data_IF_132856446358
#
_entry.id   IF_132856446358
#
_cell.length_a   1.000
_cell.length_b   1.000
_cell.length_c   1.000
_cell.angle_alpha   90.00
_cell.angle_beta   90.00
_cell.angle_gamma   90.00
#
_symmetry.space_group_name_H-M   'P 1'
#
loop_
_entity.id
_entity.type
_entity.pdbx_description
1 polymer ?
#
# COMPACT_ATOMS: atom_id res chain seq x y z
N UNK A 1 -4.95 -26.81 23.23
CA UNK A 1 -4.74 -28.52 22.78
C UNK A 1 -3.59 -28.58 24.01
N UNK A 2 -3.17 -29.50 23.72
CA UNK A 2 -2.10 -30.15 24.96
C UNK A 2 -0.96 -29.77 24.86
N UNK A 3 -0.10 -29.59 24.21
CA UNK A 3 0.69 -28.18 23.90
C UNK A 3 0.24 -27.11 24.04
N UNK A 4 -0.79 -26.37 23.63
CA UNK A 4 -0.28 -25.11 24.60
C UNK A 4 -0.33 -24.70 26.28
N UNK A 5 -0.72 -25.97 26.66
CA UNK A 5 -0.46 -26.14 28.32
C UNK A 5 1.13 -26.69 28.28
N UNK A 6 2.03 -27.36 27.53
CA UNK A 6 3.02 -27.80 27.91
C UNK A 6 3.78 -26.57 27.28
N UNK A 7 3.76 -25.42 26.39
CA UNK A 7 4.57 -24.86 25.89
C UNK A 7 4.64 -23.57 26.95
N UNK A 8 3.64 -23.27 28.12
CA UNK A 8 3.10 -22.49 28.79
C UNK A 8 4.43 -23.15 30.29
N UNK A 9 4.46 -24.29 30.38
CA UNK A 9 5.30 -24.82 31.48
C UNK A 9 6.92 -24.85 30.94
N UNK A 10 7.02 -24.85 30.11
CA UNK A 10 8.58 -25.14 29.62
C UNK A 10 9.28 -23.74 29.35
N UNK A 11 10.87 -23.74 30.52
CA UNK A 11 11.20 -22.65 30.77
C UNK A 11 12.06 -21.93 29.76
N UNK A 12 12.75 -22.95 29.06
CA UNK A 12 13.81 -22.94 28.18
C UNK A 12 13.44 -22.82 26.51
N UNK A 13 13.83 -22.31 25.63
CA UNK A 13 13.62 -22.16 24.16
C UNK A 13 13.75 -23.90 23.61
N UNK A 14 15.03 -24.60 23.77
CA UNK A 14 15.41 -25.64 23.22
C UNK A 14 14.02 -26.64 24.00
N UNK A 15 13.58 -26.32 25.13
CA UNK A 15 12.71 -27.37 25.43
C UNK A 15 11.17 -27.25 24.81
N UNK A 16 10.60 -25.83 24.49
CA UNK A 16 9.58 -25.01 23.63
C UNK A 16 9.89 -25.62 22.42
N UNK A 17 11.06 -26.01 21.59
CA UNK A 17 11.47 -26.15 20.15
C UNK A 17 11.12 -27.82 20.17
N UNK A 18 11.75 -28.52 20.73
CA UNK A 18 11.45 -29.67 21.75
C UNK A 18 9.95 -30.51 21.36
N UNK A 19 9.05 -29.48 22.25
CA UNK A 19 7.86 -30.00 22.54
C UNK A 19 6.89 -29.49 20.95
N UNK A 20 7.85 -28.42 20.51
CA UNK A 20 6.89 -28.05 19.32
C UNK A 20 7.13 -29.46 17.91
N UNK A 21 8.74 -29.82 17.92
CA UNK A 21 9.13 -30.55 17.03
C UNK A 21 8.42 -32.17 17.42
N UNK A 22 8.48 -32.24 18.34
CA UNK A 22 7.27 -33.71 19.20
C UNK A 22 5.92 -33.84 18.63
N UNK A 23 5.68 -32.91 18.73
CA UNK A 23 4.49 -32.33 18.32
C UNK A 23 4.13 -32.09 16.60
N UNK A 24 4.72 -31.67 15.91
CA UNK A 24 4.62 -31.51 14.36
C UNK A 24 5.08 -33.49 14.13
N UNK A 25 6.10 -34.15 14.61
CA UNK A 25 6.75 -35.50 14.49
C UNK A 25 5.38 -36.93 14.08
N UNK A 26 4.73 -35.65 15.81
CA UNK A 26 2.96 -37.12 16.15
C UNK A 26 2.27 -36.53 14.91
N UNK A 27 1.87 -35.53 14.54
CA UNK A 27 1.13 -34.63 13.60
C UNK A 27 1.29 -35.51 12.11
N UNK A 28 2.66 -35.39 11.68
CA UNK A 28 3.07 -36.17 10.48
C UNK A 28 2.95 -37.83 10.77
N UNK A 29 3.28 -38.21 11.77
CA UNK A 29 3.51 -39.89 11.71
C UNK A 29 1.69 -40.46 11.67
N UNK A 30 0.73 -39.55 11.35
CA UNK A 30 -0.32 -40.58 10.55
C UNK A 30 -1.12 -41.14 11.79
N UNK A 31 -0.44 -41.58 13.26
CA UNK A 31 -1.53 -42.28 14.53
C UNK A 31 -2.06 -41.72 14.93
N UNK A 32 -2.91 -40.12 14.59
CA UNK A 32 -4.04 -40.19 15.17
C UNK A 32 -4.82 -39.47 13.84
N UNK A 33 -6.75 -39.94 13.63
CA UNK A 33 -7.09 -39.08 12.81
C UNK A 33 -7.03 -37.62 13.96
N UNK A 34 -6.22 -37.03 13.06
CA UNK A 34 -6.54 -35.47 13.59
C UNK A 34 -8.13 -34.82 12.68
N UNK A 35 -8.87 -34.74 14.08
CA UNK A 35 -10.00 -34.31 14.22
C UNK A 35 -10.03 -32.80 14.48
N UNK A 36 -10.68 -32.13 13.10
CA UNK A 36 -10.57 -30.71 13.62
C UNK A 36 -11.61 -30.35 14.55
N UNK A 37 -11.27 -29.45 15.46
CA UNK A 37 -12.44 -29.44 16.49
C UNK A 37 -13.72 -28.55 15.92
N UNK A 38 -14.95 -28.67 16.75
CA UNK A 38 -15.90 -27.76 16.00
C UNK A 38 -16.04 -26.55 16.53
N UNK A 39 -16.07 -25.60 15.35
CA UNK A 39 -16.43 -23.94 16.37
C UNK A 39 -17.36 -23.80 17.48
N UNK A 40 -16.86 -23.03 18.45
CA UNK A 40 -17.43 -22.74 19.64
C UNK A 40 -18.43 -22.37 19.83
N UNK A 41 -19.45 -22.41 20.71
CA UNK A 41 -20.75 -22.33 21.07
C UNK A 41 -20.88 -20.60 21.16
N UNK A 42 -21.50 -19.53 20.98
CA UNK A 42 -22.08 -18.33 20.97
C UNK A 42 -21.12 -17.45 20.08
N UNK A 43 -20.27 -18.13 19.24
CA UNK A 43 -19.59 -17.21 18.27
C UNK A 43 -20.69 -16.05 17.27
N UNK A 44 -20.15 -14.61 16.75
CA UNK A 44 -20.75 -13.96 16.27
C UNK A 44 -20.64 -14.35 14.82
N UNK A 45 -21.83 -14.73 14.11
CA UNK A 45 -21.22 -14.83 12.50
C UNK A 45 -21.77 -13.60 11.35
N UNK A 46 -21.12 -13.36 10.40
CA UNK A 46 -21.27 -11.93 9.62
C UNK A 46 -21.54 -12.99 8.13
N UNK A 47 -22.53 -12.41 7.70
CA UNK A 47 -23.08 -12.98 6.41
C UNK A 47 -23.65 -14.47 6.27
N UNK A 48 -23.98 -15.06 7.28
CA UNK A 48 -25.04 -16.04 7.45
C UNK A 48 -25.99 -15.97 8.56
N UNK A 49 -27.03 -17.04 7.85
CA UNK A 49 -28.24 -16.59 8.46
C UNK A 49 -27.85 -17.67 9.87
N UNK A 50 -27.19 -18.52 9.98
CA UNK A 50 -27.14 -19.31 11.24
C UNK A 50 -25.74 -19.52 11.10
N UNK A 51 -25.12 -20.06 12.65
CA UNK A 51 -23.60 -20.44 13.26
C UNK A 51 -23.56 -21.98 12.00
N UNK A 52 -21.53 -21.87 11.33
CA UNK A 52 -21.25 -22.89 10.51
C UNK A 52 -21.28 -24.09 11.46
N UNK A 53 -20.65 -24.86 10.72
CA UNK A 53 -20.00 -26.21 11.45
C UNK A 53 -19.17 -26.57 10.33
N UNK A 54 -18.11 -27.05 11.33
CA UNK A 54 -16.79 -27.64 10.34
C UNK A 54 -17.72 -29.13 9.66
N UNK A 55 -18.07 -30.02 10.60
CA UNK A 55 -18.58 -31.55 10.40
C UNK A 55 -19.93 -31.59 9.74
N UNK A 56 -20.91 -30.40 9.88
CA UNK A 56 -22.01 -30.83 9.01
C UNK A 56 -21.76 -29.74 7.25
N UNK A 57 -21.29 -28.62 7.66
CA UNK A 57 -21.47 -27.36 6.79
C UNK A 57 -20.07 -27.25 5.58
N UNK A 58 -18.94 -27.60 6.45
CA UNK A 58 -17.62 -27.51 5.42
C UNK A 58 -17.41 -28.66 5.16
N UNK A 59 -17.71 -30.21 5.64
CA UNK A 59 -17.45 -31.13 5.06
C UNK A 59 -17.46 -31.16 3.41
N UNK A 60 -16.34 -31.82 3.36
CA UNK A 60 -16.12 -32.33 1.70
C UNK A 60 -16.10 -31.02 0.91
N UNK A 61 -15.32 -30.17 1.36
CA UNK A 61 -15.47 -28.71 0.94
C UNK A 61 -14.29 -28.47 1.03
N UNK A 62 -13.25 -27.59 -0.46
CA UNK A 62 -12.15 -27.01 -0.02
C UNK A 62 -12.76 -25.60 0.74
N UNK A 63 -12.15 -25.15 2.09
CA UNK A 63 -12.41 -24.15 2.76
C UNK A 63 -11.22 -22.98 2.71
N UNK A 64 -10.98 -22.00 2.74
CA UNK A 64 -9.96 -21.36 2.99
C UNK A 64 -10.32 -20.07 3.95
N UNK A 65 -9.26 -20.56 5.01
CA UNK A 65 -9.24 -19.39 5.99
C UNK A 65 -8.43 -18.39 6.12
N UNK A 66 -8.97 -16.91 6.00
CA UNK A 66 -8.22 -16.11 6.12
C UNK A 66 -8.49 -15.47 8.01
N UNK A 67 -6.86 -15.11 8.65
CA UNK A 67 -6.59 -14.84 9.87
C UNK A 67 -6.67 -13.29 9.78
N UNK A 68 -7.60 -12.36 10.35
CA UNK A 68 -7.39 -10.98 10.26
C UNK A 68 -6.58 -10.77 11.53
N UNK A 69 -5.84 -9.84 11.85
CA UNK A 69 -5.07 -9.28 13.45
C UNK A 69 -5.15 -8.26 13.04
N UNK A 70 -5.27 -7.71 14.48
CA UNK A 70 -5.73 -5.70 14.84
C UNK A 70 -3.96 -5.44 14.81
N UNK A 71 -2.98 -6.27 14.64
CA UNK A 71 -1.50 -5.10 14.06
C UNK A 71 -1.11 -5.45 13.06
N UNK A 72 -0.61 -4.64 12.34
CA UNK A 72 0.01 -5.16 11.30
C UNK A 72 1.08 -6.32 11.32
N UNK A 73 1.14 -7.34 11.72
CA UNK A 73 2.76 -8.55 12.14
C UNK A 73 3.40 -8.12 11.07
N UNK A 74 3.73 -7.42 9.43
CA UNK A 74 5.10 -7.01 8.84
C UNK A 74 5.42 -6.18 9.94
N UNK A 75 5.16 -4.85 10.36
CA UNK A 75 5.95 -4.24 11.61
C UNK A 75 6.62 -4.86 12.87
N UNK A 76 5.81 -5.51 13.32
CA UNK A 76 6.51 -6.61 14.18
C UNK A 76 7.49 -7.38 14.39
N UNK A 77 7.72 -7.62 12.50
CA UNK A 77 8.43 -8.86 12.44
C UNK A 77 9.76 -7.88 11.91
N UNK A 78 9.24 -6.94 11.53
CA UNK A 78 10.76 -5.76 11.49
C UNK A 78 11.66 -5.45 12.42
N UNK A 79 10.68 -5.54 13.71
CA UNK A 79 11.14 -4.86 14.90
C UNK A 79 12.87 -4.95 15.03
N UNK A 80 13.30 -6.31 15.06
CA UNK A 80 14.91 -6.85 15.07
C UNK A 80 15.84 -6.20 14.34
N UNK A 81 15.24 -6.02 12.66
CA UNK A 81 15.79 -5.19 11.52
C UNK A 81 15.66 -3.89 12.12
N UNK A 82 15.55 -3.37 12.18
CA UNK A 82 15.01 -1.88 12.60
C UNK A 82 16.39 -1.61 13.79
N UNK A 83 16.19 -2.62 15.00
CA UNK A 83 17.16 -2.26 15.88
C UNK A 83 18.85 -2.94 15.50
N UNK A 84 19.04 -3.74 14.22
CA UNK A 84 20.13 -3.88 13.99
C UNK A 84 20.85 -2.88 12.92
N UNK A 85 19.96 -1.73 12.36
CA UNK A 85 19.80 -1.01 11.49
C UNK A 85 20.37 0.28 12.82
N UNK A 86 19.59 0.17 13.62
CA UNK A 86 19.78 1.37 14.57
C UNK A 86 21.24 1.47 15.18
N UNK A 87 21.47 -0.06 15.48
CA UNK A 87 22.93 -0.20 16.43
C UNK A 87 24.17 -0.30 15.37
N UNK A 88 23.67 -0.09 13.55
CA UNK A 88 25.03 -0.11 12.94
C UNK A 88 25.13 1.05 12.03
N UNK A 89 23.99 1.96 12.11
CA UNK A 89 24.23 3.67 11.51
C UNK A 89 24.19 4.45 12.10
N UNK A 90 23.66 4.54 13.54
CA UNK A 90 23.89 5.67 14.48
C UNK A 90 24.78 5.79 14.77
N UNK A 91 25.41 7.04 14.81
CA UNK A 91 26.51 7.70 14.84
C UNK A 91 26.91 7.56 15.92
N UNK A 92 28.19 6.95 16.98
CA UNK A 92 28.79 6.58 17.42
C UNK A 92 29.65 7.70 18.19
N UNK A 93 29.52 9.17 18.13
CA UNK A 93 29.92 10.38 18.46
C UNK A 93 30.17 9.97 19.87
N UNK A 94 31.72 10.39 20.65
CA UNK A 94 31.30 10.84 22.39
C UNK A 94 30.19 11.70 22.13
N UNK A 95 29.40 11.70 23.39
CA UNK A 95 28.36 12.70 23.55
C UNK A 95 27.28 12.57 23.25
N UNK A 96 26.57 12.12 22.38
CA UNK A 96 25.25 11.96 22.30
C UNK A 96 24.33 11.38 22.87
N UNK A 97 23.60 12.11 23.62
CA UNK A 97 22.44 11.61 24.78
C UNK A 97 21.80 10.31 24.49
N UNK A 98 22.24 8.72 24.37
CA UNK A 98 21.51 7.79 23.71
C UNK A 98 19.97 8.21 24.53
N UNK A 99 19.13 8.02 23.80
CA UNK A 99 17.37 7.73 23.99
C UNK A 99 17.53 6.01 24.39
N UNK A 100 17.24 5.45 25.81
CA UNK A 100 17.23 4.51 25.95
C UNK A 100 15.82 3.69 25.57
N UNK A 101 14.87 4.83 25.06
CA UNK A 101 13.91 4.54 24.42
C UNK A 101 13.41 4.64 23.19
N UNK A 102 13.12 3.48 22.60
CA UNK A 102 12.45 3.43 20.82
C UNK A 102 11.46 4.06 21.24
N UNK A 103 10.77 4.54 20.45
CA UNK A 103 9.02 5.30 20.63
C UNK A 103 8.69 4.59 19.28
N UNK A 104 7.19 3.70 19.32
CA UNK A 104 6.85 2.99 18.28
C UNK A 104 5.46 3.60 18.14
N UNK A 105 4.80 4.12 16.85
CA UNK A 105 3.46 4.46 16.77
C UNK A 105 2.97 2.60 16.28
N UNK A 106 2.05 2.55 17.12
CA UNK A 106 2.15 1.46 16.99
C UNK A 106 0.26 1.28 16.29
N UNK A 107 0.09 1.29 14.46
CA UNK A 107 -1.07 1.69 14.19
C UNK A 107 -2.03 1.27 14.04
N UNK A 108 -2.03 -0.08 13.73
CA UNK A 108 -3.12 -1.06 14.04
C UNK A 108 -3.67 -1.65 14.96
N UNK A 109 -3.29 -0.81 16.27
CA UNK A 109 -4.09 -1.15 17.59
C UNK A 109 -3.67 0.33 18.19
N UNK A 110 -3.94 1.33 17.25
CA UNK A 110 -4.12 2.81 17.87
C UNK A 110 -3.51 3.06 19.12
N UNK A 111 -2.48 2.69 19.03
CA UNK A 111 -1.63 3.32 20.14
C UNK A 111 0.10 3.57 20.23
N UNK A 112 0.53 4.28 20.69
CA UNK A 112 1.90 4.89 20.94
C UNK A 112 2.46 4.09 22.45
N UNK A 113 3.72 3.03 21.55
CA UNK A 113 4.78 2.23 22.51
C UNK A 113 5.73 2.81 22.84
N UNK A 114 6.43 2.02 24.03
CA UNK A 114 7.67 2.15 24.26
C UNK A 114 8.53 0.70 24.47
N UNK A 115 9.74 0.91 23.64
CA UNK A 115 10.98 -0.27 23.84
C UNK A 115 11.57 0.08 24.19
N UNK A 116 12.48 -0.33 25.39
CA UNK A 116 13.28 -0.13 26.31
C UNK A 116 14.63 -0.57 25.67
N UNK A 117 15.60 -0.29 24.54
CA UNK A 117 16.42 -0.47 24.41
C UNK A 117 17.76 -0.97 25.58
N UNK A 118 17.67 -0.23 26.63
CA UNK A 118 18.24 -0.34 27.94
C UNK A 118 17.71 -0.09 28.97
N UNK A 119 18.15 -0.34 30.73
CA UNK A 119 16.96 -0.39 31.67
C UNK A 119 17.14 1.38 31.71
N UNK A 120 15.60 1.77 32.06
CA UNK A 120 15.17 3.02 31.99
C UNK A 120 13.87 2.84 32.86
N UNK A 121 13.55 4.54 32.67
CA UNK A 121 12.10 4.93 33.39
C UNK A 121 10.96 5.48 32.52
N UNK A 122 9.99 5.14 31.90
CA UNK A 122 8.60 5.90 31.87
C UNK A 122 8.10 6.47 32.44
N UNK A 123 7.80 7.83 31.44
CA UNK A 123 7.30 9.24 32.63
C UNK A 123 6.34 8.32 33.35
N UNK A 124 6.09 9.02 35.00
CA UNK A 124 5.18 7.89 35.78
C UNK A 124 5.60 6.60 35.87
N UNK A 125 6.19 6.04 35.34
CA UNK A 125 6.41 4.91 35.71
C UNK A 125 7.46 3.84 36.91
N UNK A 126 7.80 2.80 37.05
CA UNK A 126 8.93 2.66 38.26
C UNK A 126 9.83 2.60 36.83
N UNK A 127 11.09 1.83 37.24
CA UNK A 127 11.93 1.74 36.62
C UNK A 127 11.90 -0.43 35.72
N UNK A 128 12.12 0.14 34.64
CA UNK A 128 11.40 -0.74 33.33
C UNK A 128 12.98 -1.95 33.22
N UNK A 129 13.13 -2.98 32.72
CA UNK A 129 14.18 -3.90 32.52
C UNK A 129 14.38 -3.19 30.76
N UNK A 130 15.43 -3.79 30.36
CA UNK A 130 15.58 -3.78 29.20
C UNK A 130 15.05 -4.96 28.33
N UNK A 131 14.57 -4.57 27.08
CA UNK A 131 13.44 -5.26 26.74
C UNK A 131 12.31 -5.26 26.65
N UNK A 132 11.71 -4.72 27.88
CA UNK A 132 10.63 -4.36 27.88
C UNK A 132 9.88 -3.82 26.75
N UNK A 133 8.39 -3.71 26.16
CA UNK A 133 7.62 -3.25 25.45
C UNK A 133 6.37 -3.03 25.78
N UNK A 134 6.22 -1.92 25.89
CA UNK A 134 4.64 -1.86 26.27
C UNK A 134 3.99 -0.48 25.70
N UNK A 135 3.17 -0.53 26.17
CA UNK A 135 1.90 0.41 25.71
C UNK A 135 2.05 1.92 26.89
N UNK A 136 2.37 2.51 25.48
CA UNK A 136 2.78 4.25 26.48
C UNK A 136 1.11 5.17 26.43
N UNK A 137 0.77 5.08 25.59
CA UNK A 137 -0.46 6.10 25.34
C UNK A 137 -1.48 5.19 24.30
N UNK A 138 -2.78 5.41 24.63
CA UNK A 138 -3.83 5.25 23.85
C UNK A 138 -4.66 3.72 24.38
N UNK A 139 -6.00 3.78 24.10
CA UNK A 139 -6.52 2.55 24.59
C UNK A 139 -7.16 1.61 24.01
N UNK A 140 -6.97 2.09 22.74
CA UNK A 140 -6.55 0.77 21.73
C UNK A 140 -7.59 0.89 20.67
N UNK A 141 -8.61 1.73 21.18
CA UNK A 141 -10.07 1.98 20.50
C UNK A 141 -9.89 3.07 19.52
N UNK A 142 -10.23 3.07 18.11
CA UNK A 142 -10.11 3.99 17.07
C UNK A 142 -11.06 5.18 17.48
N UNK A 143 -10.16 6.35 17.71
CA UNK A 143 -10.94 7.90 17.93
C UNK A 143 -9.79 8.68 17.88
N UNK A 144 -10.36 10.17 17.61
CA UNK A 144 -9.26 11.58 18.27
C UNK A 144 -9.70 11.70 19.28
N UNK A 145 -9.43 11.34 20.34
CA UNK A 145 -9.58 11.39 21.68
C UNK A 145 -8.35 11.73 22.74
N UNK A 146 -7.78 13.10 23.20
CA UNK A 146 -7.53 13.66 23.74
C UNK A 146 -7.91 13.69 25.38
N UNK A 147 -6.49 13.08 25.95
CA UNK A 147 -6.89 13.08 27.09
C UNK A 147 -5.27 13.43 28.32
N UNK A 148 -5.48 13.87 29.52
CA UNK A 148 -4.44 13.80 30.14
C UNK A 148 -3.65 12.91 31.25
N UNK A 149 -4.49 11.39 31.10
CA UNK A 149 -4.11 10.36 31.49
C UNK A 149 -3.62 9.50 29.91
N UNK A 150 -2.61 9.26 29.46
CA UNK A 150 -2.29 8.74 28.27
C UNK A 150 -3.22 7.07 28.28
N UNK A 151 -3.42 6.17 28.80
CA UNK A 151 -4.07 4.87 28.44
C UNK A 151 -5.30 5.67 28.38
N UNK A 152 -6.28 6.50 28.97
CA UNK A 152 -7.99 6.56 28.01
C UNK A 152 -7.97 8.09 27.25
N UNK A 153 -6.66 8.41 26.40
CA UNK A 153 -6.86 9.24 24.67
C UNK A 153 -6.74 7.88 24.15
N UNK A 154 -7.32 8.57 23.04
CA UNK A 154 -7.51 7.12 21.66
C UNK A 154 -7.19 7.63 20.62
N UNK A 155 -6.16 7.16 19.69
CA UNK A 155 -5.70 7.41 18.48
C UNK A 155 -6.90 6.78 17.24
N UNK A 156 -6.01 6.92 16.04
CA UNK A 156 -6.04 6.43 14.92
C UNK A 156 -5.36 6.59 13.81
N UNK A 157 -4.79 5.48 13.51
CA UNK A 157 -3.50 4.71 12.79
C UNK A 157 -2.43 5.92 13.06
N UNK A 158 -1.82 5.59 14.17
CA UNK A 158 -0.50 6.93 14.30
C UNK A 158 0.46 6.25 13.11
N UNK A 159 0.84 7.36 12.84
CA UNK A 159 2.05 6.59 11.47
C UNK A 159 3.29 7.12 11.09
N UNK A 160 3.32 8.81 12.09
CA UNK A 160 4.22 9.05 11.80
C UNK A 160 5.21 9.70 13.85
N UNK A 161 5.88 10.07 14.22
CA UNK A 161 6.74 10.40 15.30
C UNK A 161 7.66 11.03 15.06
N UNK A 162 7.76 12.20 16.01
CA UNK A 162 8.87 12.95 15.66
C UNK A 162 9.33 13.34 17.70
N UNK A 163 10.39 13.58 18.10
CA UNK A 163 11.12 13.79 19.26
C UNK A 163 11.04 15.16 19.76
N UNK A 164 10.67 15.73 20.30
CA UNK A 164 10.92 17.41 20.74
C UNK A 164 11.32 16.96 22.11
N UNK A 165 12.77 16.05 22.41
CA UNK A 165 13.25 16.53 24.08
C UNK A 165 13.52 17.44 24.78
N UNK A 166 13.79 18.46 24.32
CA UNK A 166 14.28 20.18 24.18
C UNK A 166 12.87 20.49 25.66
N UNK A 167 13.14 21.37 26.51
CA UNK A 167 12.04 22.49 27.07
C UNK A 167 12.21 23.44 25.93
N UNK A 168 10.50 24.03 25.94
CA UNK A 168 9.83 23.94 26.44
C UNK A 168 8.78 22.91 26.15
N UNK A 169 9.05 21.98 25.00
CA UNK A 169 8.31 21.13 24.26
C UNK A 169 8.34 19.86 25.14
N UNK A 170 9.00 19.11 25.63
CA UNK A 170 9.17 17.67 26.29
C UNK A 170 8.38 16.68 25.96
N UNK A 171 8.21 16.48 24.32
CA UNK A 171 6.91 15.70 23.70
C UNK A 171 7.15 15.13 22.68
N UNK A 172 6.35 14.02 22.30
CA UNK A 172 6.65 13.71 21.14
C UNK A 172 5.00 14.26 20.26
N UNK A 173 5.58 14.56 18.93
CA UNK A 173 4.72 14.61 18.02
C UNK A 173 4.44 13.51 17.41
N UNK A 174 3.03 13.61 17.34
CA UNK A 174 2.48 12.33 16.29
C UNK A 174 1.33 12.68 15.14
N UNK A 175 1.75 12.06 14.13
CA UNK A 175 1.04 12.05 13.09
C UNK A 175 0.11 11.05 13.33
N UNK A 176 -1.49 11.14 13.55
CA UNK A 176 -2.64 10.50 13.74
C UNK A 176 -3.25 10.50 11.95
N UNK A 177 -3.25 9.29 11.68
CA UNK A 177 -2.87 9.40 9.83
C UNK A 177 -4.72 9.54 10.04
N UNK A 178 -5.69 8.32 10.40
CA UNK A 178 -6.97 8.80 9.92
C UNK A 178 -7.56 9.29 10.86
N UNK A 179 -7.25 9.96 11.71
CA UNK A 179 -7.97 11.22 12.73
C UNK A 179 -7.47 12.73 11.73
N UNK A 180 -6.22 12.48 10.84
CA UNK A 180 -5.84 13.86 9.77
C UNK A 180 -5.11 14.72 11.08
N UNK A 181 -4.73 14.54 11.98
CA UNK A 181 -4.46 15.50 12.91
C UNK A 181 -3.37 15.15 13.49
N UNK A 182 -2.57 16.38 13.85
CA UNK A 182 -1.10 16.03 14.73
C UNK A 182 -1.49 16.17 16.60
N UNK A 183 -1.08 15.51 16.79
CA UNK A 183 -1.07 15.09 18.25
C UNK A 183 0.27 15.53 19.16
N UNK A 184 0.49 16.26 20.37
CA UNK A 184 1.14 15.93 21.22
C UNK A 184 1.40 14.72 22.02
N UNK A 185 1.86 13.82 22.38
CA UNK A 185 2.32 13.11 23.79
C UNK A 185 3.57 13.86 24.99
N UNK A 186 2.95 14.01 25.84
CA UNK A 186 4.41 14.86 27.08
C UNK A 186 4.79 13.72 27.37
N UNK A 187 6.04 14.07 27.72
CA UNK A 187 7.32 13.14 27.77
C UNK A 187 7.09 13.61 29.57
N UNK A 188 6.54 14.17 30.13
CA UNK A 188 6.77 14.66 31.97
C UNK A 188 5.85 13.64 32.27
N UNK A 189 4.31 13.49 31.86
CA UNK A 189 3.21 12.81 32.34
C UNK A 189 2.22 11.80 31.26
N UNK A 190 2.69 11.86 30.01
CA UNK A 190 1.59 11.15 29.09
C UNK A 190 0.51 11.84 28.52
N UNK A 191 0.69 12.83 29.16
CA UNK A 191 -0.71 13.47 28.63
C UNK A 191 -0.81 13.90 26.82
N UNK A 192 -2.07 13.62 26.47
CA UNK A 192 -2.15 13.78 24.77
C UNK A 192 -2.86 15.07 24.62
N UNK A 193 -2.39 15.73 23.88
CA UNK A 193 -3.39 17.41 23.15
C UNK A 193 -3.12 16.97 21.94
N UNK A 194 -4.17 17.89 21.35
CA UNK A 194 -4.28 18.14 19.98
C UNK A 194 -3.36 19.68 20.11
N UNK A 195 -2.71 19.28 18.41
CA UNK A 195 -2.10 20.38 18.24
C UNK A 195 -2.67 21.23 17.01
N UNK A 196 -3.00 20.51 16.21
CA UNK A 196 -3.61 20.75 14.46
C UNK A 196 -4.59 19.75 14.08
N UNK A 197 -5.58 20.10 12.59
CA UNK A 197 -5.35 19.07 11.96
C UNK A 197 -6.85 18.66 11.99
N UNK A 198 -7.71 17.49 11.56
CA UNK A 198 -9.08 17.28 11.54
C UNK A 198 -9.40 17.42 9.83
N UNK A 199 -8.40 17.05 8.52
CA UNK A 199 -8.65 17.75 7.36
C UNK A 199 -7.95 16.90 6.51
N UNK A 200 -8.05 16.45 5.17
CA UNK A 200 -6.75 15.88 4.60
C UNK A 200 -6.37 16.23 3.40
N UNK A 201 -5.30 16.88 3.13
CA UNK A 201 -4.38 17.56 2.02
C UNK A 201 -3.22 16.74 1.98
N UNK A 202 -2.85 16.84 0.90
CA UNK A 202 -1.59 16.42 0.23
C UNK A 202 -0.67 17.24 0.24
N UNK A 203 -0.56 17.92 0.99
CA UNK A 203 0.66 19.15 0.96
C UNK A 203 1.78 18.96 2.20
N UNK A 204 2.52 19.33 2.06
CA UNK A 204 3.81 19.19 3.21
C UNK A 204 3.53 20.65 4.24
N UNK A 205 3.00 20.46 5.26
CA UNK A 205 2.33 21.65 6.29
C UNK A 205 3.63 21.99 7.32
N UNK A 206 4.19 23.48 7.74
CA UNK A 206 4.91 23.44 8.59
C UNK A 206 3.27 24.15 9.91
N UNK A 207 3.85 23.74 11.14
CA UNK A 207 3.11 24.14 12.61
C UNK A 207 4.39 24.75 13.48
N UNK A 208 3.85 25.74 13.84
CA UNK A 208 4.31 26.42 14.97
C UNK A 208 3.70 25.88 15.96
N UNK A 209 4.60 25.20 17.25
CA UNK A 209 3.85 24.84 18.14
C UNK A 209 3.46 25.68 19.56
N UNK A 210 4.01 26.38 19.37
CA UNK A 210 3.58 27.76 19.96
C UNK A 210 2.38 28.92 19.64
N UNK A 211 2.15 28.91 18.52
CA UNK A 211 1.39 29.85 18.12
C UNK A 211 0.12 28.42 17.52
N UNK A 212 0.21 27.76 17.26
CA UNK A 212 -0.89 26.54 16.86
C UNK A 212 -1.28 26.68 15.35
N UNK A 213 -0.44 27.39 14.83
CA UNK A 213 -1.03 28.11 13.53
C UNK A 213 0.12 26.58 12.70
N UNK A 214 -1.12 26.36 11.58
CA UNK A 214 -0.41 25.59 10.26
C UNK A 214 -1.10 26.49 9.25
N UNK A 215 0.34 26.11 8.55
CA UNK A 215 0.41 26.72 6.98
C UNK A 215 1.10 25.54 5.78
N UNK A 216 0.64 25.47 4.79
CA UNK A 216 1.45 25.19 3.69
C UNK A 216 2.88 25.46 3.65
N UNK A 217 3.43 24.66 3.55
CA UNK A 217 5.16 25.10 3.51
C UNK A 217 5.28 24.63 2.03
N UNK A 218 4.96 23.42 1.27
CA UNK A 218 5.11 23.39 -0.03
C UNK A 218 3.77 22.23 -0.52
N UNK A 219 3.73 22.23 -1.71
CA UNK A 219 2.92 21.28 -2.71
C UNK A 219 2.08 22.35 -3.06
N UNK A 220 1.44 22.00 -4.13
CA UNK A 220 -0.09 23.03 -4.93
C UNK A 220 -1.30 21.82 -4.03
N UNK A 221 -0.97 21.15 -3.74
CA UNK A 221 -2.06 20.16 -3.45
C UNK A 221 -2.97 18.87 -4.58
N UNK A 222 -1.81 18.80 -5.64
CA UNK A 222 -2.17 18.22 -7.01
C UNK A 222 -1.50 16.84 -6.79
N UNK A 223 -1.99 15.57 -6.71
CA UNK A 223 -1.34 14.18 -6.61
C UNK A 223 -0.55 13.98 -8.17
N UNK A 224 0.45 14.32 -8.05
CA UNK A 224 1.35 14.69 -9.37
C UNK A 224 2.83 14.37 -8.95
N UNK A 225 3.85 14.36 -10.05
CA UNK A 225 5.41 14.37 -9.58
C UNK A 225 6.04 15.36 -10.51
N UNK A 226 6.21 16.53 -9.92
CA UNK A 226 6.34 17.70 -10.58
C UNK A 226 7.34 18.52 -9.86
N UNK A 227 8.60 18.52 -10.23
CA UNK A 227 9.35 19.39 -9.23
C UNK A 227 9.61 20.55 -9.93
N UNK A 228 8.96 21.43 -9.08
CA UNK A 228 8.70 22.83 -8.89
C UNK A 228 10.30 23.51 -8.95
N UNK A 229 10.24 25.17 -9.50
CA UNK A 229 11.48 25.86 -8.95
C UNK A 229 11.17 25.90 -7.52
N UNK A 230 10.32 25.84 -7.16
CA UNK A 230 10.52 26.41 -5.18
C UNK A 230 9.18 25.72 -5.03
N UNK A 231 9.16 25.63 -3.73
CA UNK A 231 8.24 24.53 -2.46
C UNK A 231 6.52 24.81 -3.22
N UNK A 232 6.29 25.93 -3.71
CA UNK A 232 4.66 25.90 -3.61
C UNK A 232 4.55 25.74 -5.18
N UNK A 233 5.35 25.46 -6.12
CA UNK A 233 5.13 24.89 -7.63
C UNK A 233 5.61 23.41 -7.68
N UNK A 234 6.29 23.13 -5.87
CA UNK A 234 6.17 21.27 -6.23
C UNK A 234 4.85 20.47 -6.15
N UNK A 235 4.91 19.19 -6.50
CA UNK A 235 3.80 18.26 -5.93
C UNK A 235 4.42 17.32 -5.57
N UNK A 236 3.23 16.51 -4.87
CA UNK A 236 3.54 15.33 -3.86
C UNK A 236 2.53 14.54 -4.26
N UNK A 237 2.80 12.83 -3.84
CA UNK A 237 1.72 12.08 -3.89
C UNK A 237 1.35 11.13 -2.88
N UNK A 238 0.87 11.38 -1.63
CA UNK A 238 0.52 10.86 -0.58
C UNK A 238 2.18 10.30 0.19
N UNK A 239 2.78 11.56 0.47
CA UNK A 239 3.99 11.31 1.39
C UNK A 239 4.11 10.84 2.74
N UNK A 240 4.32 9.58 2.65
CA UNK A 240 4.11 8.69 3.76
C UNK A 240 4.87 8.79 4.74
N UNK A 241 6.33 9.61 4.65
CA UNK A 241 6.85 10.12 6.35
C UNK A 241 7.79 11.19 5.65
N UNK A 242 8.69 11.94 6.65
CA UNK A 242 9.43 13.21 6.41
C UNK A 242 10.75 12.93 7.39
N UNK A 243 11.68 13.36 7.23
CA UNK A 243 12.73 13.50 8.38
C UNK A 243 13.77 15.14 7.96
N UNK A 244 13.97 15.87 9.10
CA UNK A 244 14.54 16.86 8.68
C UNK A 244 16.04 16.00 8.57
N UNK A 245 16.92 17.04 7.84
CA UNK A 245 18.20 16.53 7.78
C UNK A 245 19.23 17.01 9.27
N UNK A 246 20.38 16.86 8.91
CA UNK A 246 21.63 18.04 9.80
C UNK A 246 21.71 19.21 10.06
N UNK A 247 21.57 20.10 11.28
CA UNK A 247 21.21 21.34 10.85
C UNK A 247 20.15 21.89 10.63
N UNK A 248 19.09 21.05 10.17
CA UNK A 248 17.95 21.90 10.02
C UNK A 248 17.58 22.38 8.36
N UNK A 249 18.98 22.01 7.55
CA UNK A 249 18.83 22.98 6.49
C UNK A 249 18.43 22.36 5.40
N UNK A 250 17.95 20.64 5.38
CA UNK A 250 17.53 19.92 4.67
C UNK A 250 16.73 18.97 4.89
N UNK A 251 14.94 19.31 4.49
CA UNK A 251 13.82 18.39 5.04
C UNK A 251 14.11 17.17 3.85
N UNK A 252 14.09 15.65 4.42
CA UNK A 252 13.53 14.47 2.69
C UNK A 252 11.89 14.11 3.17
N UNK A 253 11.58 14.14 2.21
CA UNK A 253 10.09 13.22 2.08
C UNK A 253 10.37 12.15 1.42
N UNK A 254 9.34 11.40 1.98
CA UNK A 254 9.70 9.65 1.39
C UNK A 254 7.81 9.89 1.01
N UNK A 255 8.48 10.16 -0.61
CA UNK A 255 6.96 10.67 -1.50
C UNK A 255 6.31 9.59 -2.03
N UNK A 256 5.84 8.26 -1.39
CA UNK A 256 5.52 7.44 -1.43
C UNK A 256 4.72 6.65 -2.86
N UNK A 257 3.66 7.28 -3.58
CA UNK A 257 3.33 7.25 -4.46
C UNK A 257 3.76 7.75 -5.61
N UNK A 258 4.94 8.60 -5.37
CA UNK A 258 6.25 9.10 -6.70
C UNK A 258 6.75 8.24 -6.82
N UNK A 259 7.37 6.82 -5.95
CA UNK A 259 8.18 6.20 -5.41
C UNK A 259 9.75 6.86 -5.34
N UNK A 260 10.04 7.94 -4.89
CA UNK A 260 10.99 8.54 -4.59
C UNK A 260 11.53 9.60 -3.61
N UNK A 261 12.70 9.99 -2.89
CA UNK A 261 13.10 10.28 -1.69
C UNK A 261 13.00 12.42 -1.96
N UNK A 262 12.50 13.00 -2.49
CA UNK A 262 12.16 14.40 -2.43
C UNK A 262 13.14 14.94 -1.40
N UNK A 263 13.99 15.68 -1.71
CA UNK A 263 14.89 16.16 -0.75
C UNK A 263 14.81 18.13 -0.83
N UNK A 264 14.15 18.98 -0.34
CA UNK A 264 13.65 20.14 0.27
C UNK A 264 14.49 20.56 1.01
N UNK A 265 15.30 21.92 0.01
CA UNK A 265 16.16 22.61 0.96
C UNK A 265 15.42 24.06 1.48
N UNK A 266 15.65 23.70 2.72
CA UNK A 266 15.10 24.75 3.54
C UNK A 266 15.62 26.37 3.60
N UNK A 267 16.64 26.62 2.74
CA UNK A 267 17.62 28.20 2.83
C UNK A 267 17.14 28.59 1.73
N UNK A 268 17.45 27.93 0.09
CA UNK A 268 17.11 27.88 -1.05
C UNK A 268 15.58 27.85 -1.31
N UNK A 269 14.65 27.28 -0.64
CA UNK A 269 13.26 26.70 -0.99
C UNK A 269 13.09 26.09 -1.87
N UNK A 270 14.07 25.12 -2.20
CA UNK A 270 13.63 24.10 -4.14
C UNK A 270 13.61 22.88 -3.50
N UNK A 271 13.08 22.08 -4.28
CA UNK A 271 12.91 20.52 -4.52
C UNK A 271 13.95 19.97 -5.65
N UNK A 272 14.23 18.86 -5.07
CA UNK A 272 14.75 18.03 -6.10
C UNK A 272 14.59 16.13 -5.79
N UNK A 273 15.17 15.66 -6.41
CA UNK A 273 14.70 14.42 -6.10
C UNK A 273 16.01 13.35 -5.45
N UNK A 274 16.42 13.20 -4.27
CA UNK A 274 17.44 12.18 -3.89
C UNK A 274 18.03 11.05 -4.86
N UNK A 275 19.10 11.36 -5.58
CA UNK A 275 19.68 10.35 -6.22
C UNK A 275 19.76 9.13 -5.81
N UNK A 276 19.05 7.81 -5.84
CA UNK A 276 19.67 6.12 -5.48
C UNK A 276 20.66 5.58 -6.66
N UNK A 277 21.79 6.41 -6.01
CA UNK A 277 22.92 5.28 -6.73
C UNK A 277 22.97 3.76 -6.38
N UNK A 278 22.72 2.94 -7.45
CA UNK A 278 23.44 1.65 -7.40
C UNK A 278 24.84 1.33 -7.38
N UNK A 279 25.35 0.64 -6.97
CA UNK A 279 26.77 -0.25 -6.48
C UNK A 279 26.81 -1.34 -7.75
N UNK A 280 27.31 -1.71 -8.66
CA UNK A 280 27.02 -2.79 -9.55
C UNK A 280 27.38 -3.88 -8.94
N UNK A 281 27.36 -3.87 -7.64
CA UNK A 281 28.34 -5.09 -6.53
C UNK A 281 27.17 -5.36 -5.42
N UNK A 282 25.90 -4.46 -5.36
CA UNK A 282 24.95 -4.68 -4.44
C UNK A 282 24.02 -6.15 -4.72
N UNK A 283 24.56 -7.29 -3.63
CA UNK A 283 23.74 -8.92 -4.05
C UNK A 283 22.18 -8.12 -3.28
N UNK A 284 21.31 -8.82 -3.55
CA UNK A 284 19.98 -8.51 -3.46
C UNK A 284 19.75 -9.80 -3.43
N UNK A 285 18.44 -10.00 -2.28
CA UNK A 285 18.00 -11.56 -2.00
C UNK A 285 17.25 -12.10 -2.62
N UNK A 286 16.87 -11.34 -3.83
CA UNK A 286 16.09 -12.51 -4.49
C UNK A 286 16.22 -11.77 -6.13
N UNK A 287 15.72 -12.22 -7.06
CA UNK A 287 15.82 -11.55 -8.59
C UNK A 287 14.99 -10.45 -8.46
N UNK A 288 14.79 -9.59 -8.11
CA UNK A 288 14.36 -8.36 -8.64
C UNK A 288 12.80 -8.01 -9.90
N UNK A 289 11.66 -8.62 -9.02
CA UNK A 289 11.12 -8.36 -10.22
C UNK A 289 11.72 -6.97 -11.30
N UNK A 290 11.70 -7.48 -12.14
CA UNK A 290 11.50 -6.63 -14.08
C UNK A 290 10.57 -5.68 -13.64
N UNK A 291 10.82 -4.48 -13.87
CA UNK A 291 9.61 -3.19 -14.16
C UNK A 291 8.08 -4.20 -14.40
N UNK A 292 7.15 -4.71 -13.37
CA UNK A 292 6.30 -5.32 -13.68
C UNK A 292 5.27 -4.60 -15.07
N UNK A 293 5.95 -5.01 -16.19
CA UNK A 293 4.89 -4.95 -16.99
C UNK A 293 3.67 -5.39 -16.52
N UNK A 294 2.55 -3.91 -16.39
CA UNK A 294 1.51 -4.52 -15.54
C UNK A 294 0.80 -5.67 -16.02
N UNK A 295 0.93 -6.43 -14.95
CA UNK A 295 0.58 -7.71 -15.39
C UNK A 295 -0.69 -7.97 -15.94
N UNK A 296 -1.07 -8.33 -17.00
CA UNK A 296 -2.18 -8.43 -17.87
C UNK A 296 -2.68 -8.49 -16.87
N UNK A 297 -4.64 -7.76 -16.62
CA UNK A 297 -5.38 -8.50 -15.29
C UNK A 297 -6.22 -9.99 -15.78
N UNK A 298 -5.90 -10.71 -15.00
CA UNK A 298 -6.60 -11.90 -15.65
C UNK A 298 -8.19 -11.77 -16.03
N UNK A 299 -8.89 -11.29 -17.50
CA UNK A 299 -10.13 -11.76 -17.48
C UNK A 299 -11.11 -12.58 -16.62
N UNK A 300 -12.10 -11.63 -16.22
CA UNK A 300 -12.79 -12.65 -15.52
C UNK A 300 -13.27 -13.76 -16.48
N UNK A 301 -13.33 -14.99 -16.10
CA UNK A 301 -14.16 -16.43 -16.98
C UNK A 301 -15.52 -15.99 -17.58
N UNK A 302 -16.26 -15.20 -17.40
CA UNK A 302 -17.24 -14.83 -17.29
C UNK A 302 -17.61 -13.63 -18.40
N UNK A 303 -16.19 -13.24 -18.66
CA UNK A 303 -15.97 -11.94 -19.73
C UNK A 303 -16.24 -12.61 -21.50
N UNK A 304 -17.15 -11.90 -21.61
CA UNK A 304 -17.32 -11.51 -23.27
C UNK A 304 -16.29 -11.99 -23.87
N UNK A 305 -16.13 -12.49 -24.78
CA UNK A 305 -15.04 -12.25 -26.31
C UNK A 305 -16.00 -11.89 -27.43
N UNK A 306 -15.29 -11.37 -27.88
CA UNK A 306 -15.92 -10.61 -29.62
C UNK A 306 -14.87 -10.55 -30.46
N UNK A 307 -15.04 -11.75 -31.73
CA UNK A 307 -13.97 -11.60 -32.60
C UNK A 307 -15.11 -10.55 -33.51
N UNK A 308 -13.87 -9.41 -33.81
CA UNK A 308 -14.14 -8.69 -35.46
C UNK A 308 -13.77 -9.39 -36.38
N UNK A 309 -14.42 -8.08 -37.48
CA UNK A 309 -14.29 -8.56 -38.90
C UNK A 309 -12.68 -8.13 -38.80
N UNK A 310 -11.93 -9.06 -40.16
CA UNK A 310 -10.65 -8.90 -40.34
C UNK A 310 -10.47 -7.29 -41.27
N UNK A 311 -9.16 -7.19 -40.95
CA UNK A 311 -8.68 -5.69 -41.12
C UNK A 311 -7.55 -5.71 -42.08
N UNK A 312 -7.27 -5.50 -43.09
CA UNK A 312 -6.40 -5.29 -44.10
C UNK A 312 -4.88 -4.45 -43.61
N UNK A 313 -3.99 -4.40 -43.27
CA UNK A 313 -2.55 -3.54 -42.78
C UNK A 313 -1.47 -3.76 -43.47
N UNK A 314 -0.76 -2.60 -43.80
CA UNK A 314 0.38 -2.73 -44.35
C UNK A 314 1.76 -2.44 -43.26
N UNK A 315 2.89 -2.47 -43.56
CA UNK A 315 3.96 -2.64 -42.35
C UNK A 315 4.27 -1.23 -42.68
N UNK A 316 4.86 -0.40 -40.68
CA UNK A 316 4.61 0.68 -40.53
C UNK A 316 3.11 1.22 -40.92
N UNK A 317 1.82 1.20 -41.27
CA UNK A 317 1.25 1.68 -41.10
C UNK A 317 0.14 1.65 -39.67
N UNK A 318 -0.37 2.77 -39.09
CA UNK A 318 -1.33 2.96 -38.09
C UNK A 318 -2.57 3.16 -37.86
N UNK A 319 -3.14 1.91 -37.20
CA UNK A 319 -4.05 1.47 -37.00
C UNK A 319 -4.98 1.78 -36.10
N UNK A 320 -6.34 2.52 -36.14
CA UNK A 320 -6.73 3.08 -35.03
C UNK A 320 -8.34 2.47 -34.26
N UNK A 321 -7.84 2.11 -33.03
CA UNK A 321 -9.23 1.21 -32.42
C UNK A 321 -10.17 2.38 -32.45
N UNK A 322 -11.28 2.60 -32.14
CA UNK A 322 -11.74 3.46 -31.10
C UNK A 322 -13.37 2.47 -30.53
N UNK A 323 -13.06 2.85 -28.74
CA UNK A 323 -13.67 1.71 -28.01
C UNK A 323 -15.10 3.04 -28.04
N UNK A 324 -16.24 2.50 -28.12
CA UNK A 324 -17.72 2.64 -27.69
C UNK A 324 -18.64 1.66 -26.80
N UNK A 325 -18.15 2.12 -25.69
CA UNK A 325 -18.63 1.20 -24.07
C UNK A 325 -19.95 1.90 -23.96
N UNK A 326 -20.84 1.36 -23.78
CA UNK A 326 -21.79 1.69 -22.86
C UNK A 326 -22.09 1.50 -21.82
N UNK A 327 -22.24 1.67 -20.26
CA UNK A 327 -22.61 1.42 -18.98
C UNK A 327 -24.10 1.12 -19.09
N UNK A 328 -24.40 0.40 -18.29
CA UNK A 328 -26.12 0.34 -18.08
C UNK A 328 -26.29 1.26 -17.23
N UNK A 329 -27.49 1.52 -17.47
CA UNK A 329 -28.50 3.54 -16.97
C UNK A 329 -28.29 2.76 -15.45
N UNK A 330 -28.12 4.48 -14.68
CA UNK A 330 -27.73 5.17 -13.68
C UNK A 330 -26.68 4.75 -12.93
N UNK A 331 -25.67 4.03 -13.54
CA UNK A 331 -23.98 3.44 -13.54
C UNK A 331 -23.16 4.47 -13.62
N UNK A 332 -22.37 4.92 -12.85
CA UNK A 332 -20.78 5.68 -13.44
C UNK A 332 -19.37 4.94 -12.77
N UNK A 333 -18.57 5.22 -13.65
CA UNK A 333 -17.34 4.97 -13.60
C UNK A 333 -16.83 4.77 -12.27
N UNK A 334 -15.92 4.22 -11.29
CA UNK A 334 -15.82 3.89 -9.66
C UNK A 334 -14.32 5.41 -10.09
N UNK A 335 -14.62 6.76 -8.99
CA UNK A 335 -13.71 7.48 -8.64
C UNK A 335 -12.65 6.41 -7.64
N UNK A 336 -11.69 6.59 -8.13
CA UNK A 336 -10.28 6.26 -7.23
C UNK A 336 -9.89 4.74 -7.59
N UNK A 337 -10.73 4.12 -8.94
CA UNK A 337 -10.64 2.74 -9.46
C UNK A 337 -10.41 2.89 -10.80
N UNK A 338 -9.15 3.03 -11.66
CA UNK A 338 -9.01 3.19 -13.03
C UNK A 338 -9.18 2.09 -13.46
N UNK A 339 -10.73 2.30 -14.57
CA UNK A 339 -10.26 1.70 -15.70
C UNK A 339 -9.62 1.65 -16.99
N UNK A 340 -9.27 0.49 -17.40
CA UNK A 340 -8.35 0.39 -18.52
C UNK A 340 -8.10 -0.77 -19.44
N UNK A 341 -7.23 -0.86 -20.36
CA UNK A 341 -6.82 -1.66 -21.23
C UNK A 341 -5.63 -2.32 -21.93
N UNK A 342 -5.87 -3.40 -22.48
CA UNK A 342 -4.35 -3.51 -22.44
C UNK A 342 -4.57 -4.45 -23.93
N UNK A 343 -3.62 -4.35 -24.74
CA UNK A 343 -2.98 -5.22 -25.86
C UNK A 343 -2.08 -6.49 -25.85
N UNK A 344 -2.41 -7.13 -26.59
CA UNK A 344 -2.22 -8.85 -26.62
C UNK A 344 -2.12 -9.29 -28.23
N UNK A 345 -1.20 -10.14 -28.68
CA UNK A 345 -0.98 -10.84 -29.65
C UNK A 345 -0.24 -12.14 -29.39
N UNK A 346 -0.93 -13.01 -29.14
CA UNK A 346 -0.78 -13.98 -28.79
C UNK A 346 -0.09 -15.02 -29.31
N UNK A 347 1.28 -15.47 -29.74
CA UNK A 347 2.06 -16.37 -30.33
C UNK A 347 2.05 -15.02 -31.84
N UNK A 348 2.07 -13.93 -31.59
CA UNK A 348 2.04 -12.52 -32.74
C UNK A 348 3.11 -11.22 -31.52
N UNK A 349 3.85 -11.70 -30.57
CA UNK A 349 4.16 -10.97 -29.39
C UNK A 349 4.84 -9.69 -30.35
N UNK A 350 5.79 -10.25 -31.60
CA UNK A 350 6.24 -9.10 -32.41
C UNK A 350 5.70 -7.70 -33.28
N UNK A 351 4.10 -8.00 -32.86
CA UNK A 351 3.33 -6.62 -33.09
C UNK A 351 3.14 -5.56 -32.29
N UNK A 352 3.76 -5.67 -30.65
CA UNK A 352 3.29 -4.76 -29.76
C UNK A 352 4.81 -4.38 -29.17
N UNK A 353 6.29 -4.69 -30.00
CA UNK A 353 7.33 -4.15 -29.88
C UNK A 353 7.58 -2.83 -29.61
N UNK A 354 7.78 -2.37 -29.13
CA UNK A 354 8.30 -0.76 -28.87
C UNK A 354 7.08 0.36 -28.89
N UNK A 355 5.88 -0.51 -28.65
CA UNK A 355 4.74 -0.03 -27.89
C UNK A 355 4.11 0.21 -26.77
N UNK A 356 3.45 1.28 -26.25
CA UNK A 356 2.65 0.51 -25.03
C UNK A 356 1.94 0.33 -25.39
N UNK A 357 1.91 -1.43 -24.93
CA UNK A 357 0.44 -2.16 -24.36
C UNK A 357 -0.57 -1.72 -23.97
N UNK A 358 -1.10 -0.96 -22.94
CA UNK A 358 -2.10 -0.65 -21.82
C UNK A 358 -2.28 0.82 -21.95
N UNK A 359 -3.32 1.14 -21.59
CA UNK A 359 -3.79 2.75 -20.91
C UNK A 359 -5.00 3.04 -20.24
N UNK A 360 -5.66 4.19 -19.94
CA UNK A 360 -6.23 4.41 -18.97
C UNK A 360 -7.53 4.88 -19.56
N UNK A 361 -8.95 4.51 -18.98
CA UNK A 361 -10.76 4.98 -19.57
C UNK A 361 -10.69 5.70 -18.43
N UNK A 362 -10.69 7.26 -18.73
CA UNK A 362 -10.75 7.92 -17.39
C UNK A 362 -12.56 8.67 -17.65
N UNK A 363 -12.66 8.50 -19.10
CA UNK A 363 -14.40 8.44 -19.44
C UNK A 363 -14.82 8.01 -20.91
N UNK A 364 -15.94 7.50 -20.82
CA UNK A 364 -16.62 6.20 -22.07
C UNK A 364 -17.07 7.18 -22.51
N UNK A 365 -17.55 8.61 -22.23
CA UNK A 365 -18.42 9.45 -23.38
C UNK A 365 -16.99 10.58 -24.36
N UNK A 366 -15.96 10.27 -23.85
CA UNK A 366 -15.03 10.73 -24.36
C UNK A 366 -14.71 9.63 -26.17
N UNK A 367 -14.97 8.35 -25.68
CA UNK A 367 -14.31 7.31 -27.23
C UNK A 367 -13.44 7.07 -27.46
N UNK A 368 -12.24 6.70 -26.29
CA UNK A 368 -10.73 6.57 -26.15
C UNK A 368 -11.05 6.18 -27.63
N UNK A 369 -9.56 5.80 -28.15
CA UNK A 369 -9.05 6.04 -29.55
C UNK A 369 -7.72 5.01 -29.33
N UNK A 370 -7.60 3.95 -29.19
CA UNK A 370 -6.22 3.21 -29.11
C UNK A 370 -5.26 2.91 -30.57
N UNK A 371 -3.86 3.37 -30.66
CA UNK A 371 -3.27 3.68 -31.93
C UNK A 371 -2.31 2.52 -32.02
N UNK A 372 -2.22 1.53 -32.62
CA UNK A 372 -1.17 0.45 -33.05
C UNK A 372 -0.60 0.84 -34.08
N UNK A 373 0.79 0.70 -34.37
CA UNK A 373 1.63 0.96 -35.80
C UNK A 373 1.96 -0.64 -35.85
N UNK A 374 1.85 -0.82 -37.02
CA UNK A 374 2.06 -2.07 -37.86
C UNK A 374 3.30 -2.03 -38.02
N UNK A 375 4.56 -2.77 -37.52
CA UNK A 375 6.07 -2.77 -37.21
C UNK A 375 6.43 -3.12 -38.77
N UNK A 376 7.55 -2.38 -39.13
CA UNK A 376 7.80 -2.71 -40.24
C UNK A 376 8.68 -4.16 -41.00
N UNK A 377 9.39 -4.62 -39.57
CA UNK A 377 9.69 -5.81 -39.79
C UNK A 377 8.36 -6.94 -39.55
N UNK A 378 7.46 -6.96 -40.46
CA UNK A 378 6.76 -8.03 -40.20
C UNK A 378 7.01 -9.39 -39.91
N UNK A 379 6.99 -10.44 -39.02
CA UNK A 379 6.93 -12.00 -39.44
C UNK A 379 6.14 -12.85 -39.54
N UNK A 380 5.07 -12.31 -39.66
CA UNK A 380 3.81 -13.14 -40.08
C UNK A 380 2.95 -12.39 -41.42
N UNK A 381 2.04 -13.16 -42.08
CA UNK A 381 0.87 -12.11 -43.13
C UNK A 381 -0.54 -12.07 -42.53
N UNK A 382 -0.18 -13.26 -41.23
CA UNK A 382 -1.76 -13.20 -40.48
C UNK A 382 -2.11 -13.18 -39.12
N UNK A 383 -2.13 -12.34 -38.02
CA UNK A 383 -1.47 -11.97 -36.71
C UNK A 383 -3.04 -11.68 -36.25
N UNK A 384 -3.56 -12.18 -35.01
CA UNK A 384 -4.55 -11.79 -34.23
C UNK A 384 -4.14 -10.74 -33.18
N UNK A 385 -4.56 -9.31 -32.61
CA UNK A 385 -4.60 -8.65 -32.01
C UNK A 385 -5.90 -8.55 -30.64
N UNK A 386 -5.46 -9.39 -29.70
CA UNK A 386 -6.63 -8.69 -28.38
C UNK A 386 -6.40 -7.80 -27.75
N UNK A 387 -7.24 -6.87 -27.44
CA UNK A 387 -7.60 -5.74 -26.55
C UNK A 387 -8.81 -6.47 -25.70
N UNK A 388 -8.34 -6.48 -24.17
CA UNK A 388 -8.73 -6.54 -23.23
C UNK A 388 -9.40 -5.26 -22.42
N UNK A 389 -10.35 -4.96 -22.22
CA UNK A 389 -10.89 -3.89 -21.74
C UNK A 389 -11.53 -4.20 -20.12
N UNK A 390 -11.52 -3.52 -19.09
CA UNK A 390 -11.63 -3.53 -17.55
C UNK A 390 -12.54 -2.44 -17.38
N UNK A 391 -13.88 -2.43 -17.34
CA UNK A 391 -14.52 -1.17 -16.40
C UNK A 391 -14.86 -1.04 -15.14
N UNK A 392 -14.40 -0.58 -14.00
CA UNK A 392 -15.06 -0.50 -12.57
C UNK A 392 -16.14 0.50 -12.71
N UNK A 393 -17.06 0.40 -12.24
CA UNK A 393 -18.54 1.32 -12.04
C UNK A 393 -19.29 0.95 -11.07
N UNK A 394 -19.84 1.64 -10.40
CA UNK A 394 -20.68 1.57 -9.31
C UNK A 394 -22.07 2.15 -9.80
N UNK A 395 -23.52 1.92 -8.74
CA UNK A 395 -24.53 2.12 -9.01
C UNK A 395 -24.95 3.31 -8.51
N UNK A 396 -25.29 3.94 -8.98
CA UNK A 396 -25.85 5.67 -8.50
C UNK A 396 -26.65 5.53 -7.05
N UNK A 397 -27.27 4.45 -7.44
CA UNK A 397 -28.40 4.49 -6.08
C UNK A 397 -28.01 3.62 -5.34
N UNK A 398 -26.64 2.93 -5.14
CA UNK A 398 -26.25 2.02 -4.18
C UNK A 398 -24.79 2.45 -4.38
N UNK A 399 -24.18 2.12 -2.79
CA UNK A 399 -22.51 1.48 -2.69
C UNK A 399 -21.81 0.65 -3.44
N UNK A 400 -22.83 -0.61 -4.15
CA UNK A 400 -22.58 -1.33 -4.77
C UNK A 400 -21.77 -1.07 -5.86
N UNK A 401 -20.21 -1.52 -6.36
CA UNK A 401 -19.19 -1.14 -7.47
C UNK A 401 -19.17 -2.76 -8.11
N UNK A 402 -19.17 -2.91 -9.39
CA UNK A 402 -18.83 -3.63 -9.96
C UNK A 402 -17.37 -4.00 -11.09
N UNK A 403 -16.69 -4.48 -11.06
CA UNK A 403 -15.74 -4.59 -12.16
C UNK A 403 -16.25 -5.70 -13.52
N UNK A 404 -16.06 -5.43 -14.35
CA UNK A 404 -16.23 -6.30 -15.80
C UNK A 404 -15.24 -5.55 -16.73
N UNK A 405 -15.13 -6.93 -17.20
CA UNK A 405 -14.06 -7.10 -18.59
C UNK A 405 -14.71 -7.49 -19.51
N UNK A 406 -14.19 -7.65 -20.94
CA UNK A 406 -14.63 -7.97 -22.45
C UNK A 406 -13.04 -7.78 -23.16
N UNK A 407 -13.53 -8.96 -23.76
CA UNK A 407 -12.29 -8.92 -24.92
C UNK A 407 -12.95 -8.87 -26.85
N UNK A 408 -11.74 -8.00 -27.71
CA UNK A 408 -12.15 -7.94 -28.38
C UNK A 408 -10.61 -8.45 -29.35
N UNK A 409 -11.44 -9.50 -29.95
CA UNK A 409 -10.29 -10.80 -30.95
C UNK A 409 -10.20 -9.50 -32.51
N UNK A 410 -9.46 -8.88 -32.81
CA UNK A 410 -9.21 -8.03 -33.86
C UNK A 410 -8.09 -9.00 -35.04
N UNK A 411 -9.08 -9.64 -36.01
CA UNK A 411 -7.72 -10.18 -36.92
C UNK A 411 -7.17 -9.62 -38.07
N UNK A 412 -5.85 -9.22 -37.83
CA UNK A 412 -5.26 -8.75 -39.49
C UNK A 412 -4.51 -9.55 -40.13
N UNK A 413 -4.87 -8.55 -41.73
CA UNK A 413 -3.98 -9.51 -42.77
C UNK A 413 -3.25 -8.40 -43.18
N UNK A 414 -2.08 -8.61 -43.10
CA UNK A 414 -0.59 -7.84 -43.36
C UNK A 414 -0.34 -8.12 -44.83
N UNK A 415 -0.30 -6.67 -45.68
CA UNK A 415 -0.20 -7.05 -46.88
C UNK A 415 0.43 -5.83 -47.58
N UNK A 416 1.31 -5.89 -48.48
CA UNK A 416 2.68 -5.29 -48.86
C UNK A 416 1.80 -3.63 -49.85
N UNK A 417 0.54 -3.77 -50.23
CA UNK A 417 -0.17 -2.66 -50.55
C UNK A 417 -0.49 -1.93 -50.20
N UNK A 418 0.00 -0.66 -49.76
CA UNK A 418 -0.28 0.33 -49.07
C UNK A 418 -1.97 1.18 -49.30
N UNK A 419 -2.81 0.87 -48.42
CA UNK A 419 -3.78 1.43 -48.16
C UNK A 419 -3.98 2.97 -47.67
N UNK A 420 -4.08 4.05 -48.39
CA UNK A 420 -3.80 5.44 -48.03
C UNK A 420 -4.58 5.43 -47.02
N UNK A 421 -5.84 5.65 -46.46
CA UNK A 421 -6.39 5.14 -45.20
C UNK A 421 -7.22 3.66 -45.16
N UNK A 422 -6.96 3.54 -43.71
CA UNK A 422 -8.17 2.81 -43.26
C UNK A 422 -9.39 3.25 -42.03
N UNK A 423 -10.26 3.25 -41.64
CA UNK A 423 -11.04 3.98 -41.43
C UNK A 423 -10.79 3.51 -39.82
N UNK A 424 -11.14 3.86 -38.96
CA UNK A 424 -11.20 3.35 -37.08
C UNK A 424 -11.93 2.02 -37.19
N UNK A 425 -11.82 1.24 -36.65
CA UNK A 425 -12.06 0.28 -36.21
C UNK A 425 -13.09 0.34 -34.68
N UNK A 426 -14.18 -0.09 -34.80
CA UNK A 426 -14.86 0.39 -33.83
C UNK A 426 -15.32 -0.63 -32.77
N UNK A 427 -14.73 -0.22 -31.51
CA UNK A 427 -15.12 -1.57 -30.58
C UNK A 427 -16.48 -1.48 -29.88
N UNK A 428 -17.39 -2.18 -29.73
CA UNK A 428 -18.71 -1.54 -29.22
C UNK A 428 -18.97 -2.74 -28.59
N UNK A 429 -19.72 -2.50 -27.18
CA UNK A 429 -20.56 -3.18 -26.09
C UNK A 429 -21.21 -2.54 -25.19
N UNK A 430 -22.05 -3.21 -24.96
CA UNK A 430 -22.92 -2.54 -23.58
C UNK A 430 -22.35 -3.40 -22.72
N UNK A 431 -22.31 -3.14 -21.41
CA UNK A 431 -22.11 -3.75 -20.41
C UNK A 431 -23.31 -3.92 -19.70
#
# INVERSE_FOLDING_TARGET
TSLEYALLDAVTQEEKDSLVYQYLQKVDGWEQDLSVPEFPEGLEWLNTEESISVYKDLCGKVVVLDFFTYCCINCIHLLPDLHALEHTYSDKGPEVQRDDILWIAMAGIHQIWAFLLDYGRLPKKNELKKGTCLRFAGSGNEENRNNSYPHKAGFAQPSGLSLASEEPWSCLFVADSESSAVRTVSLKDGAVKHLVGGERDPTIKVVDPKTKNCTTLAGTGDASNVIGSNFTDSTFNEPGGLCIGENGQLLYVADTNNHQIKVMDLETKTVSVLPVFRSESAMVDGPFPAEKQKTLPRLPKSAPGIRLSPVAASPGQTLQFKLRLDLPSGTKLTEGAPSCWFLSAEGNEWLLQGQIPSGEIESISSQPTISLQIPGDCLSLEAVLSISVFLYYCSADSSACMMKGILFSQPLQITDTQQDYVPPVELKYIF
#
